data_IF_598120713249
#
_entry.id   IF_598120713249
#
_cell.length_a   1.000
_cell.length_b   1.000
_cell.length_c   1.000
_cell.angle_alpha   90.00
_cell.angle_beta   90.00
_cell.angle_gamma   90.00
#
_symmetry.space_group_name_H-M   'P 1'
#
loop_
_entity.id
_entity.type
_entity.pdbx_description
1 polymer ?
#
# COMPACT_ATOMS: atom_id res chain seq x y z
N UNK A 1 13.53 -61.44 -31.97
CA UNK A 1 13.08 -61.69 -30.57
C UNK A 1 11.97 -60.85 -30.41
N UNK A 2 10.47 -60.85 -30.50
CA UNK A 2 9.78 -60.26 -30.58
C UNK A 2 10.05 -59.14 -29.35
N UNK A 3 10.49 -59.59 -28.32
CA UNK A 3 10.74 -59.00 -26.95
C UNK A 3 11.85 -57.51 -26.58
N UNK A 4 12.30 -58.02 -28.15
CA UNK A 4 13.73 -56.88 -28.30
C UNK A 4 12.81 -55.47 -28.95
N UNK A 5 12.00 -55.76 -29.40
CA UNK A 5 10.67 -54.70 -30.27
C UNK A 5 10.25 -54.26 -29.54
N UNK A 6 9.46 -54.74 -28.33
CA UNK A 6 8.71 -54.55 -27.38
C UNK A 6 9.65 -53.30 -26.49
N UNK A 7 10.72 -53.78 -26.08
CA UNK A 7 11.69 -53.09 -25.52
C UNK A 7 11.72 -51.54 -26.18
N UNK A 8 12.09 -51.49 -27.10
CA UNK A 8 12.14 -50.80 -28.22
C UNK A 8 11.30 -49.34 -28.18
N UNK A 9 9.76 -49.87 -28.34
CA UNK A 9 9.20 -48.94 -28.22
C UNK A 9 8.38 -48.39 -27.04
N UNK A 10 8.14 -49.25 -26.05
CA UNK A 10 7.65 -49.39 -24.71
C UNK A 10 8.54 -48.25 -23.91
N UNK A 11 9.80 -48.63 -23.73
CA UNK A 11 10.62 -47.77 -23.19
C UNK A 11 10.79 -46.29 -23.70
N UNK A 12 10.98 -45.75 -24.72
CA UNK A 12 11.42 -44.52 -25.08
C UNK A 12 9.42 -43.80 -24.58
N UNK A 13 8.75 -44.42 -24.92
CA UNK A 13 6.91 -44.05 -24.36
C UNK A 13 6.65 -44.59 -22.80
N UNK A 14 7.09 -44.38 -21.87
CA UNK A 14 7.97 -44.97 -20.73
C UNK A 14 8.11 -43.04 -19.87
N UNK A 15 9.40 -43.36 -20.84
CA UNK A 15 10.51 -41.76 -20.56
C UNK A 15 9.40 -41.14 -20.53
N UNK A 16 8.58 -40.48 -21.90
CA UNK A 16 7.91 -39.78 -22.37
C UNK A 16 6.90 -39.23 -21.71
N UNK A 17 6.52 -40.62 -20.86
CA UNK A 17 5.17 -40.16 -20.19
C UNK A 17 5.52 -39.81 -18.52
N UNK A 18 6.73 -40.07 -18.16
CA UNK A 18 7.91 -39.64 -16.60
C UNK A 18 8.24 -37.71 -17.04
N UNK A 19 8.64 -37.92 -17.80
CA UNK A 19 8.99 -36.50 -19.25
C UNK A 19 8.00 -35.58 -18.85
N UNK A 20 6.87 -35.64 -19.47
CA UNK A 20 5.81 -35.16 -18.88
C UNK A 20 4.59 -35.10 -17.35
N UNK A 21 4.71 -35.92 -16.82
CA UNK A 21 4.41 -36.18 -15.78
C UNK A 21 5.68 -34.82 -14.54
N UNK A 22 6.74 -34.86 -15.02
CA UNK A 22 7.50 -34.13 -14.88
C UNK A 22 7.29 -32.46 -15.05
N UNK A 23 7.02 -32.65 -16.28
CA UNK A 23 6.78 -31.00 -16.59
C UNK A 23 5.71 -30.66 -16.44
N UNK A 24 4.28 -31.28 -16.17
CA UNK A 24 3.21 -31.15 -15.45
C UNK A 24 3.37 -30.53 -13.67
N UNK A 25 4.16 -31.29 -12.49
CA UNK A 25 4.90 -31.34 -11.84
C UNK A 25 5.07 -29.69 -11.27
N UNK A 26 5.98 -29.89 -12.19
CA UNK A 26 7.12 -29.00 -12.71
C UNK A 26 6.07 -27.45 -12.60
N UNK A 27 5.37 -27.71 -13.95
CA UNK A 27 4.26 -26.40 -14.22
C UNK A 27 3.16 -25.87 -12.93
N UNK A 28 2.78 -27.02 -12.31
CA UNK A 28 2.34 -26.83 -10.78
C UNK A 28 2.86 -26.43 -9.80
N UNK A 29 3.88 -26.52 -9.62
CA UNK A 29 4.75 -25.63 -8.42
C UNK A 29 5.10 -24.69 -8.87
N UNK A 30 5.46 -24.19 -10.11
CA UNK A 30 6.08 -23.09 -10.55
C UNK A 30 4.66 -22.23 -10.67
N UNK A 31 3.29 -22.73 -11.20
CA UNK A 31 2.41 -21.39 -10.47
C UNK A 31 1.94 -21.24 -9.14
N UNK A 32 2.04 -22.22 -8.67
CA UNK A 32 1.91 -22.17 -7.12
C UNK A 32 3.01 -21.69 -6.18
N UNK A 33 4.51 -21.16 -6.44
CA UNK A 33 5.39 -20.61 -6.25
C UNK A 33 5.52 -19.02 -6.68
N UNK A 34 4.67 -18.60 -7.70
CA UNK A 34 4.88 -18.02 -7.98
C UNK A 34 3.27 -16.86 -7.41
N UNK A 35 1.94 -17.68 -7.41
CA UNK A 35 1.19 -17.14 -7.03
C UNK A 35 1.56 -16.77 -5.42
N UNK A 36 1.85 -17.72 -4.86
CA UNK A 36 2.04 -17.47 -3.14
C UNK A 36 3.56 -16.33 -2.82
N UNK A 37 4.38 -16.34 -3.96
CA UNK A 37 5.56 -14.79 -4.32
C UNK A 37 4.17 -13.66 -4.28
N UNK A 38 3.74 -13.71 -5.32
CA UNK A 38 2.65 -12.72 -5.63
C UNK A 38 1.78 -12.38 -4.56
N UNK A 39 1.55 -13.29 -4.15
CA UNK A 39 0.18 -12.78 -3.20
C UNK A 39 1.30 -11.90 -1.38
N UNK A 40 2.42 -12.91 -1.43
CA UNK A 40 3.17 -12.49 0.29
C UNK A 40 3.99 -11.45 -0.72
N UNK A 41 4.69 -10.44 -1.94
CA UNK A 41 5.09 -9.60 -1.87
C UNK A 41 4.11 -8.58 -1.86
N UNK A 42 2.33 -8.51 -2.59
CA UNK A 42 1.83 -7.87 -2.83
C UNK A 42 0.88 -7.31 -1.37
N UNK A 43 1.53 -8.44 -0.19
CA UNK A 43 1.02 -8.18 1.25
C UNK A 43 2.34 -7.05 1.61
N UNK A 44 3.43 -7.69 1.72
CA UNK A 44 4.71 -6.63 2.07
C UNK A 44 4.49 -5.50 1.84
N UNK A 45 4.65 -5.38 0.16
CA UNK A 45 4.15 -3.74 -0.04
C UNK A 45 3.14 -2.82 0.49
N UNK A 46 2.17 -3.70 0.57
CA UNK A 46 0.69 -3.24 0.89
C UNK A 46 0.95 -2.52 2.64
N UNK A 47 1.97 -3.23 3.05
CA UNK A 47 2.29 -3.22 4.80
C UNK A 47 3.66 -2.05 5.10
N UNK A 48 4.36 -1.99 3.80
CA UNK A 48 5.44 -0.72 3.76
C UNK A 48 4.73 0.39 3.56
N UNK A 49 3.82 0.38 2.42
CA UNK A 49 2.85 1.61 2.03
C UNK A 49 1.89 1.78 3.33
N UNK A 50 1.14 1.01 4.63
CA UNK A 50 0.76 1.58 5.24
C UNK A 50 1.49 2.21 6.49
N UNK A 51 2.48 1.85 6.51
CA UNK A 51 3.71 2.61 7.49
C UNK A 51 3.57 3.77 7.18
N UNK A 52 4.20 3.81 5.60
CA UNK A 52 4.51 5.08 4.95
C UNK A 52 3.05 6.30 5.03
N UNK A 53 2.06 5.78 4.80
CA UNK A 53 1.07 7.18 4.86
C UNK A 53 1.17 7.15 6.14
N UNK A 54 1.02 6.67 7.13
CA UNK A 54 0.70 6.85 8.51
C UNK A 54 1.73 8.00 9.07
N UNK A 55 3.10 7.68 8.65
CA UNK A 55 4.47 8.59 8.88
C UNK A 55 4.42 9.64 7.86
N UNK A 56 3.61 9.92 6.50
CA UNK A 56 3.49 10.93 5.72
C UNK A 56 2.26 12.05 6.70
N UNK A 57 1.38 11.20 7.10
CA UNK A 57 0.09 12.13 7.92
C UNK A 57 0.73 12.33 8.87
N UNK A 58 1.70 11.89 9.68
CA UNK A 58 2.46 12.47 11.09
C UNK A 58 3.49 13.74 10.59
N UNK A 59 3.69 13.55 9.65
CA UNK A 59 4.83 14.80 8.61
C UNK A 59 3.80 16.16 8.37
N UNK A 60 2.39 16.06 8.14
CA UNK A 60 2.01 16.86 7.54
C UNK A 60 1.07 17.92 8.74
N UNK A 61 1.04 17.10 9.67
CA UNK A 61 0.55 17.53 11.32
C UNK A 61 1.79 18.54 11.59
N UNK A 62 2.75 18.17 11.59
CA UNK A 62 4.27 18.80 12.12
C UNK A 62 4.20 20.28 11.20
N UNK A 63 4.02 19.81 9.49
CA UNK A 63 4.56 20.67 8.59
C UNK A 63 3.45 21.95 8.82
N UNK A 64 2.29 21.51 8.90
CA UNK A 64 0.84 22.24 8.78
C UNK A 64 1.16 23.35 10.09
N UNK A 65 1.71 22.86 11.68
CA UNK A 65 1.95 23.64 12.83
C UNK A 65 3.27 24.52 12.39
N UNK A 66 4.44 23.93 12.03
CA UNK A 66 5.55 24.99 11.54
C UNK A 66 4.92 26.37 10.70
N UNK A 67 4.44 25.89 9.24
CA UNK A 67 3.46 26.74 8.39
C UNK A 67 2.95 27.68 9.00
N UNK A 68 1.75 27.64 10.17
CA UNK A 68 1.13 28.42 11.23
C UNK A 68 1.93 29.32 12.02
N UNK A 69 2.83 28.69 12.92
CA UNK A 69 4.06 29.73 13.30
C UNK A 69 4.61 30.64 12.37
N UNK A 70 5.00 30.08 11.21
CA UNK A 70 5.70 30.86 10.68
C UNK A 70 4.99 32.39 10.05
N UNK A 71 3.68 32.26 9.72
CA UNK A 71 2.86 33.67 9.68
C UNK A 71 2.89 34.00 7.95
N UNK A 72 3.35 34.98 7.90
CA UNK A 72 3.21 36.02 6.48
C UNK A 72 4.75 35.67 6.12
N UNK A 73 6.17 34.77 6.66
CA UNK A 73 7.53 35.02 6.59
C UNK A 73 7.32 33.30 5.74
N UNK A 74 6.40 32.48 5.80
CA UNK A 74 6.44 31.25 5.49
C UNK A 74 6.94 30.33 4.35
N UNK A 75 7.52 31.08 3.56
CA UNK A 75 8.23 31.40 2.13
C UNK A 75 8.34 29.33 1.83
N UNK A 76 9.65 29.20 2.44
CA UNK A 76 9.80 28.11 2.84
C UNK A 76 8.81 26.21 2.89
N UNK A 77 7.79 27.25 4.62
CA UNK A 77 7.50 26.50 5.45
C UNK A 77 6.16 25.90 4.46
N UNK A 78 5.55 26.64 3.68
CA UNK A 78 4.45 26.90 2.72
C UNK A 78 4.48 25.85 1.69
N UNK A 79 5.87 25.64 1.19
CA UNK A 79 6.41 24.46 0.33
C UNK A 79 6.59 23.14 1.31
N UNK A 80 7.31 22.95 1.80
CA UNK A 80 7.34 21.88 2.52
C UNK A 80 5.72 21.31 3.14
N UNK A 81 5.00 22.12 3.73
CA UNK A 81 3.82 21.71 4.57
C UNK A 81 2.74 21.02 2.98
N UNK A 82 3.14 21.81 1.93
CA UNK A 82 2.44 21.25 0.67
C UNK A 82 3.20 20.31 -0.13
N UNK A 83 3.94 19.71 -0.05
CA UNK A 83 4.73 19.04 -0.51
C UNK A 83 4.61 17.42 0.62
N UNK A 84 4.28 17.32 1.97
CA UNK A 84 3.79 17.08 2.96
C UNK A 84 2.36 16.07 2.27
N UNK A 85 1.54 17.17 2.08
CA UNK A 85 0.17 17.05 1.95
C UNK A 85 0.16 16.18 0.64
N UNK A 86 1.04 16.31 -0.42
CA UNK A 86 0.85 16.22 -1.99
C UNK A 86 1.88 14.70 -1.68
N UNK A 87 2.94 14.33 -0.65
CA UNK A 87 3.17 12.94 -0.20
C UNK A 87 1.81 11.92 0.23
N UNK A 88 1.27 12.18 1.17
CA UNK A 88 0.36 12.07 1.53
C UNK A 88 -0.54 11.37 0.65
N UNK A 89 -0.80 11.97 -0.14
CA UNK A 89 -1.99 11.74 -0.65
C UNK A 89 -1.79 11.19 -2.55
N UNK A 90 -0.26 10.97 -2.94
CA UNK A 90 -0.12 10.25 -3.70
C UNK A 90 0.21 9.03 -2.72
N UNK A 91 0.34 8.40 -1.76
CA UNK A 91 0.72 7.27 -0.83
C UNK A 91 -0.80 6.78 -0.76
N UNK A 92 -2.08 7.95 -0.28
CA UNK A 92 -3.61 7.28 -0.38
C UNK A 92 -4.01 6.76 -2.21
N UNK A 93 -3.49 7.57 -2.80
CA UNK A 93 -4.26 7.21 -4.22
C UNK A 93 -3.36 5.82 -4.67
N UNK A 94 -1.58 5.63 -3.91
CA UNK A 94 -1.23 3.78 -4.34
C UNK A 94 -2.02 3.02 -3.49
N UNK A 95 -2.41 3.26 -1.97
CA UNK A 95 -3.21 2.30 -1.34
C UNK A 95 -4.25 1.64 -1.84
N UNK A 96 -5.10 3.12 -2.57
CA UNK A 96 -6.55 3.18 -2.49
C UNK A 96 -6.66 2.14 -4.23
N UNK A 97 -5.57 1.77 -4.79
CA UNK A 97 -5.35 0.94 -5.88
C UNK A 97 -5.39 -0.53 -5.83
N UNK A 98 -4.97 -0.54 -4.56
CA UNK A 98 -4.80 -1.78 -4.02
C UNK A 98 -5.94 -2.19 -3.33
N UNK A 99 -7.45 -1.52 -2.61
CA UNK A 99 -8.26 -1.49 -2.02
C UNK A 99 -9.44 -1.50 -2.85
N UNK A 100 -10.71 -1.98 -2.41
CA UNK A 100 -11.75 -2.10 -2.67
C UNK A 100 -12.42 -0.16 -2.96
N UNK A 101 -13.59 -0.25 -3.70
CA UNK A 101 -13.86 1.39 -3.90
C UNK A 101 -14.15 1.71 -2.38
N UNK A 102 -14.61 1.49 -1.63
CA UNK A 102 -15.04 2.06 -0.40
C UNK A 102 -13.58 2.83 0.65
N UNK A 103 -12.56 1.87 0.25
CA UNK A 103 -11.31 2.30 1.28
C UNK A 103 -10.63 3.44 0.18
N UNK A 104 -10.69 3.67 -0.95
CA UNK A 104 -10.99 4.62 -1.99
C UNK A 104 -11.11 6.05 -1.58
N UNK A 105 -12.27 6.22 -1.19
CA UNK A 105 -13.26 7.44 -0.90
C UNK A 105 -13.00 8.00 0.36
N UNK A 106 -12.23 6.85 1.54
CA UNK A 106 -11.79 7.39 2.82
C UNK A 106 -10.43 7.77 2.70
N UNK A 107 -9.64 7.58 1.62
CA UNK A 107 -8.32 8.61 1.46
C UNK A 107 -8.27 10.13 0.88
N UNK A 108 -9.16 9.57 -0.54
CA UNK A 108 -10.24 10.64 -1.04
C UNK A 108 -10.18 11.96 -0.11
N UNK A 109 -11.21 11.51 0.95
CA UNK A 109 -11.92 12.39 1.76
C UNK A 109 -10.97 13.11 2.66
N UNK A 110 -10.13 12.50 3.68
CA UNK A 110 -9.22 12.47 4.49
C UNK A 110 -8.05 13.55 3.67
N UNK A 111 -7.44 13.37 2.01
CA UNK A 111 -6.93 14.07 1.34
C UNK A 111 -7.32 15.34 1.23
N UNK A 112 -8.38 15.41 0.74
CA UNK A 112 -9.30 17.09 0.55
C UNK A 112 -9.25 17.84 2.21
N UNK A 113 -9.56 17.08 3.05
CA UNK A 113 -9.53 17.79 4.90
C UNK A 113 -8.52 18.27 4.70
N UNK A 114 -7.53 17.39 4.27
CA UNK A 114 -5.97 17.97 4.90
C UNK A 114 -5.91 19.61 3.62
N UNK A 115 -6.37 19.16 2.28
CA UNK A 115 -5.76 20.44 1.32
C UNK A 115 -6.26 21.14 2.24
N UNK A 116 -7.54 21.60 2.72
CA UNK A 116 -8.53 22.62 2.81
C UNK A 116 -7.91 23.16 4.19
N UNK A 117 -7.88 22.39 5.30
CA UNK A 117 -6.50 22.60 6.26
C UNK A 117 -5.16 23.76 5.80
N UNK A 118 -4.62 22.82 4.97
CA UNK A 118 -3.55 23.72 4.57
C UNK A 118 -3.68 25.17 3.42
N UNK A 119 -4.70 25.21 2.70
CA UNK A 119 -4.86 26.25 2.29
C UNK A 119 -5.36 27.73 3.74
N UNK A 120 -5.64 27.25 4.90
CA UNK A 120 -5.84 28.63 5.55
C UNK A 120 -5.03 27.91 6.91
N UNK A 121 -4.04 27.26 6.69
CA UNK A 121 -3.64 26.88 8.35
C UNK A 121 -2.19 28.33 8.46
N UNK A 122 -2.03 29.12 7.27
CA UNK A 122 -0.94 30.32 7.80
C UNK A 122 -2.20 31.52 8.56
N UNK A 123 -3.49 31.39 8.34
CA UNK A 123 -3.96 33.02 8.35
C UNK A 123 -5.31 32.40 9.61
N UNK A 124 -4.98 31.23 10.01
CA UNK A 124 -6.44 30.73 11.22
C UNK A 124 -5.51 31.30 12.52
N UNK A 125 -5.98 31.11 13.64
CA UNK A 125 -5.25 30.98 15.10
C UNK A 125 -5.05 29.59 15.59
N UNK A 126 -3.75 29.21 16.35
CA UNK A 126 -3.02 27.95 16.42
C UNK A 126 -4.25 27.34 16.83
N UNK A 127 -5.04 27.65 18.10
CA UNK A 127 -6.20 26.85 18.32
C UNK A 127 -7.15 26.02 17.57
N UNK A 128 -7.63 27.15 16.32
CA UNK A 128 -8.57 26.37 15.57
C UNK A 128 -7.79 25.84 14.38
N UNK A 129 -6.85 25.91 14.24
CA UNK A 129 -6.01 24.77 13.23
C UNK A 129 -5.81 23.53 14.16
N UNK A 130 -5.40 23.69 15.40
CA UNK A 130 -5.36 22.01 16.00
C UNK A 130 -6.93 21.44 16.26
N UNK A 131 -8.40 22.33 16.63
CA UNK A 131 -9.32 21.70 16.22
C UNK A 131 -9.86 21.23 14.87
N UNK A 132 -8.96 21.85 13.60
CA UNK A 132 -9.60 21.25 12.59
C UNK A 132 -8.59 19.83 12.39
N UNK A 133 -7.42 19.61 12.52
CA UNK A 133 -7.20 19.07 13.05
C UNK A 133 -7.21 17.57 13.51
N UNK A 134 -8.09 17.67 15.16
CA UNK A 134 -8.61 16.93 15.83
C UNK A 134 -9.56 16.42 15.14
N UNK A 135 -10.53 17.56 14.17
CA UNK A 135 -11.57 16.98 13.53
C UNK A 135 -11.75 16.08 12.44
N UNK A 136 -9.81 15.41 11.69
CA UNK A 136 -9.74 14.81 10.78
C UNK A 136 -9.47 13.97 11.20
N UNK A 137 -8.87 13.45 12.34
CA UNK A 137 -8.37 12.26 13.36
C UNK A 137 -9.01 11.09 13.12
N UNK A 138 -10.84 11.40 13.30
CA UNK A 138 -11.28 10.07 13.41
C UNK A 138 -11.11 9.32 11.91
N UNK A 139 -11.09 9.95 11.07
CA UNK A 139 -10.95 9.53 9.30
C UNK A 139 -9.41 8.89 9.25
N UNK A 140 -8.67 9.46 9.72
CA UNK A 140 -7.02 8.45 9.46
C UNK A 140 -7.24 7.47 11.18
N UNK A 141 -7.62 7.73 11.73
CA UNK A 141 -7.92 6.55 12.84
C UNK A 141 -8.59 4.83 12.21
N UNK A 142 -9.67 5.72 11.22
CA UNK A 142 -10.53 4.27 10.81
C UNK A 142 -9.48 3.88 9.57
N UNK A 143 -8.97 4.68 9.30
CA UNK A 143 -7.86 3.81 8.14
C UNK A 143 -6.78 3.23 8.26
N UNK A 144 -6.11 3.98 9.61
CA UNK A 144 -5.50 3.20 10.16
C UNK A 144 -5.60 1.90 11.10
N UNK A 145 -6.78 1.55 11.29
CA UNK A 145 -7.33 0.63 12.19
C UNK A 145 -7.41 -0.50 11.18
N UNK A 146 -7.54 -0.69 9.72
CA UNK A 146 -7.45 -0.99 8.56
C UNK A 146 -6.04 -1.95 8.10
N UNK A 147 -5.00 -1.11 8.06
CA UNK A 147 -3.59 -1.02 8.26
C UNK A 147 -3.59 -2.38 9.39
N UNK A 148 -3.58 -1.86 10.04
CA UNK A 148 -3.67 -2.80 11.34
C UNK A 148 -4.22 -4.10 11.94
N UNK A 149 -5.35 -4.28 10.76
CA UNK A 149 -6.04 -5.42 10.88
C UNK A 149 -5.45 -6.51 9.89
N UNK A 150 -5.01 -5.47 8.98
CA UNK A 150 -4.00 -6.56 7.69
C UNK A 150 -2.69 -6.81 8.29
N UNK A 151 -2.27 -5.83 9.20
CA UNK A 151 -0.53 -6.64 9.91
C UNK A 151 -0.52 -7.78 11.01
N UNK A 152 -2.25 -7.77 11.95
CA UNK A 152 -2.93 -8.75 12.34
C UNK A 152 -3.09 -10.33 11.52
N UNK A 153 -3.52 -10.10 10.99
CA UNK A 153 -3.80 -11.14 9.75
C UNK A 153 -2.15 -11.89 8.89
N UNK A 154 -1.15 -11.05 9.45
CA UNK A 154 0.08 -11.84 8.97
C UNK A 154 0.85 -12.81 9.48
N UNK A 155 0.60 -14.09 9.07
CA UNK A 155 1.49 -15.14 10.39
C UNK A 155 2.88 -14.72 10.10
N UNK A 156 3.29 -14.69 11.65
CA UNK A 156 4.80 -14.74 11.67
C UNK A 156 5.43 -15.69 11.23
#
# INVERSE_FOLDING_TARGET
SRIRALLMTYFPMFIATLSLVTSIYNGYLNSKFVDLVRNNVGRVEYMKSCREIIEAYFQVKVRLAALNAAGDKAGAEQIEATTAVAKFMALGTYLANLRDETIRVRYTKLSWELEKVLADARRIPADELTKRLNAIEPLFAEMNDDCVKSAKAMPM
#
